data_IF_687452283732
#
_entry.id   IF_687452283732
#
_cell.length_a   1.000
_cell.length_b   1.000
_cell.length_c   1.000
_cell.angle_alpha   90.00
_cell.angle_beta   90.00
_cell.angle_gamma   90.00
#
_symmetry.space_group_name_H-M   'P 1'
#
loop_
_entity.id
_entity.type
_entity.pdbx_description
1 polymer ?
#
# COMPACT_ATOMS: atom_id res chain seq x y z
N UNK A 1 -35.15 6.95 -40.91
CA UNK A 1 -34.68 5.68 -39.67
C UNK A 1 -33.70 5.69 -39.50
N UNK A 2 -33.21 6.69 -38.80
CA UNK A 2 -31.93 7.13 -38.01
C UNK A 2 -32.11 7.08 -36.08
N UNK A 3 -32.31 6.56 -35.69
CA UNK A 3 -32.24 6.75 -34.25
C UNK A 3 -31.90 5.45 -33.60
N UNK A 4 -30.56 5.65 -32.75
CA UNK A 4 -29.97 5.16 -31.60
C UNK A 4 -28.82 5.04 -31.81
N UNK A 5 -28.37 5.54 -30.36
CA UNK A 5 -26.78 5.46 -29.63
C UNK A 5 -25.85 6.84 -29.47
N UNK A 6 -26.93 7.67 -28.70
CA UNK A 6 -26.15 8.27 -27.43
C UNK A 6 -27.31 7.79 -26.37
N UNK A 7 -27.11 6.78 -25.80
CA UNK A 7 -27.34 6.89 -24.57
C UNK A 7 -26.09 7.42 -23.79
N UNK A 8 -25.59 8.67 -23.39
CA UNK A 8 -24.87 9.15 -22.56
C UNK A 8 -24.58 8.00 -21.06
N UNK A 9 -23.35 7.95 -21.03
CA UNK A 9 -22.52 7.36 -19.78
C UNK A 9 -23.07 8.47 -18.63
N UNK A 10 -24.21 8.23 -18.11
CA UNK A 10 -24.25 9.55 -16.63
C UNK A 10 -22.59 8.54 -16.01
N UNK A 11 -22.08 9.17 -15.82
CA UNK A 11 -21.15 9.55 -14.39
C UNK A 11 -21.55 9.54 -13.04
N UNK A 12 -21.67 8.06 -12.60
CA UNK A 12 -22.32 8.18 -11.20
C UNK A 12 -21.20 9.06 -10.29
N UNK A 13 -21.52 10.33 -10.37
CA UNK A 13 -21.01 11.23 -9.34
C UNK A 13 -21.15 10.64 -7.93
N UNK A 14 -19.78 11.04 -7.39
CA UNK A 14 -19.54 10.97 -5.73
C UNK A 14 -20.39 11.29 -5.48
N UNK A 15 -20.85 11.13 -4.05
CA UNK A 15 -21.78 11.32 -3.03
C UNK A 15 -21.75 12.88 -3.11
N UNK A 16 -22.66 13.66 -3.57
CA UNK A 16 -23.45 15.00 -3.64
C UNK A 16 -24.11 15.20 -2.42
N UNK A 17 -24.07 15.89 -1.63
CA UNK A 17 -24.82 16.13 -0.68
C UNK A 17 -26.29 16.37 -1.58
N UNK A 18 -27.28 15.57 -0.83
CA UNK A 18 -28.66 16.13 -0.90
C UNK A 18 -29.14 17.15 0.04
N UNK A 19 -29.83 17.91 -0.53
CA UNK A 19 -30.15 18.98 0.08
C UNK A 19 -30.52 19.13 1.93
N UNK A 20 -30.29 19.45 2.67
CA UNK A 20 -30.33 20.01 4.28
C UNK A 20 -31.97 20.30 4.08
N UNK A 21 -32.25 19.20 4.47
CA UNK A 21 -34.44 19.24 4.71
C UNK A 21 -34.88 17.69 3.56
N UNK A 22 -33.94 17.26 3.07
CA UNK A 22 -34.40 15.80 2.44
C UNK A 22 -35.12 14.99 3.75
N UNK A 23 -36.09 14.41 3.66
CA UNK A 23 -36.62 13.94 4.34
C UNK A 23 -36.95 12.39 3.62
N UNK A 24 -36.66 11.46 5.14
CA UNK A 24 -36.68 9.96 4.57
C UNK A 24 -37.89 9.57 3.69
N UNK A 25 -37.60 8.86 2.42
CA UNK A 25 -38.41 8.71 1.52
C UNK A 25 -39.25 7.43 1.36
N UNK A 26 -38.43 6.52 2.31
CA UNK A 26 -39.40 5.42 2.84
C UNK A 26 -39.76 5.05 4.24
N UNK A 27 -40.57 4.39 4.68
CA UNK A 27 -41.02 4.67 5.48
C UNK A 27 -40.59 3.57 6.76
N UNK A 28 -39.62 2.75 5.84
CA UNK A 28 -38.32 1.98 6.72
C UNK A 28 -36.75 2.95 6.73
N UNK A 29 -36.64 3.62 5.99
CA UNK A 29 -36.03 4.65 6.13
C UNK A 29 -36.01 5.79 7.47
N UNK A 30 -37.02 6.09 7.57
CA UNK A 30 -38.12 6.96 8.15
C UNK A 30 -37.80 6.02 9.96
N UNK A 31 -37.81 5.11 9.77
CA UNK A 31 -37.93 3.84 11.02
C UNK A 31 -36.51 3.43 11.42
N UNK A 32 -35.70 3.90 10.33
CA UNK A 32 -33.96 3.01 10.41
C UNK A 32 -33.59 4.90 10.75
N UNK A 33 -33.67 5.90 10.72
CA UNK A 33 -33.55 7.16 11.30
C UNK A 33 -33.84 7.18 12.64
N UNK A 34 -35.05 6.80 13.07
CA UNK A 34 -36.05 6.94 14.73
C UNK A 34 -34.51 6.30 15.51
N UNK A 35 -34.46 4.73 15.00
CA UNK A 35 -34.15 4.13 15.59
C UNK A 35 -32.35 4.02 15.75
N UNK A 36 -31.98 4.68 14.80
CA UNK A 36 -30.71 5.13 14.88
C UNK A 36 -30.64 6.58 15.71
N UNK A 37 -31.70 7.58 15.66
CA UNK A 37 -31.42 8.87 16.76
C UNK A 37 -31.64 8.68 18.53
N UNK A 38 -32.99 7.46 18.42
CA UNK A 38 -32.98 6.98 19.87
C UNK A 38 -32.11 7.01 20.74
N UNK A 39 -31.12 6.38 20.53
CA UNK A 39 -30.20 6.00 21.57
C UNK A 39 -28.89 7.39 22.19
N UNK A 40 -29.01 8.44 20.51
CA UNK A 40 -28.27 9.31 20.96
C UNK A 40 -29.28 11.11 21.29
N UNK A 41 -30.49 10.96 21.61
CA UNK A 41 -31.50 11.46 22.06
C UNK A 41 -31.58 10.96 24.27
N UNK A 42 -31.70 9.79 23.73
CA UNK A 42 -31.54 9.23 25.17
C UNK A 42 -29.50 9.53 25.87
N UNK A 43 -28.98 9.60 25.66
CA UNK A 43 -27.76 9.76 25.65
C UNK A 43 -27.37 11.07 26.68
N UNK A 44 -27.09 10.75 27.99
CA UNK A 44 -26.83 12.16 29.16
C UNK A 44 -25.99 13.02 28.65
N UNK A 45 -25.08 12.35 28.08
CA UNK A 45 -23.96 13.16 27.19
C UNK A 45 -23.13 12.60 25.99
N UNK A 46 -22.04 13.26 25.30
CA UNK A 46 -21.47 12.59 24.42
C UNK A 46 -20.64 10.87 24.42
N UNK A 47 -20.16 11.35 25.84
CA UNK A 47 -18.83 10.14 25.97
C UNK A 47 -19.96 8.88 26.29
N UNK A 48 -21.44 9.01 26.69
CA UNK A 48 -22.21 8.02 27.34
C UNK A 48 -23.02 7.26 25.77
N UNK A 49 -22.56 7.71 25.03
CA UNK A 49 -23.26 7.09 23.21
C UNK A 49 -22.83 5.63 23.00
N UNK A 50 -21.38 5.50 23.01
CA UNK A 50 -20.43 4.44 23.18
C UNK A 50 -21.23 3.05 23.51
N UNK A 51 -22.09 2.99 24.11
CA UNK A 51 -22.46 1.08 24.57
C UNK A 51 -23.86 1.48 23.83
N UNK A 52 -24.39 2.32 23.57
CA UNK A 52 -25.69 2.13 22.72
C UNK A 52 -25.18 2.43 21.18
N UNK A 53 -23.88 2.51 20.79
CA UNK A 53 -23.89 2.11 19.39
C UNK A 53 -22.76 0.78 19.18
N UNK A 54 -22.54 0.21 20.12
CA UNK A 54 -21.42 -1.03 20.06
C UNK A 54 -22.03 -2.34 19.50
N UNK A 55 -23.54 -2.55 19.58
CA UNK A 55 -24.23 -3.70 19.22
C UNK A 55 -24.62 -2.81 17.36
N UNK A 56 -24.47 -2.28 17.17
CA UNK A 56 -24.93 -1.74 16.07
C UNK A 56 -23.38 -2.16 14.64
N UNK A 57 -22.33 -0.91 15.66
CA UNK A 57 -21.12 -1.09 14.93
C UNK A 57 -20.72 -2.57 14.81
N UNK A 58 -20.86 -3.55 15.87
CA UNK A 58 -20.64 -4.98 15.61
C UNK A 58 -21.29 -5.77 14.10
N UNK A 59 -22.51 -5.56 14.31
CA UNK A 59 -23.46 -6.07 13.10
C UNK A 59 -22.69 -5.40 12.13
N UNK A 60 -23.00 -4.21 12.07
CA UNK A 60 -22.16 -3.54 10.84
C UNK A 60 -20.98 -4.10 10.59
N UNK A 61 -20.18 -4.18 11.50
CA UNK A 61 -18.59 -5.04 11.02
C UNK A 61 -18.85 -6.60 10.62
N UNK A 62 -19.22 -6.92 10.75
CA UNK A 62 -19.60 -8.52 10.58
C UNK A 62 -20.30 -8.56 9.20
N UNK A 63 -21.59 -7.83 8.48
CA UNK A 63 -22.17 -7.79 7.76
C UNK A 63 -21.03 -7.35 6.53
N UNK A 64 -20.23 -6.43 6.49
CA UNK A 64 -18.78 -5.88 6.28
C UNK A 64 -18.23 -6.83 5.85
N UNK A 65 -17.99 -8.02 6.47
CA UNK A 65 -17.04 -9.34 6.36
C UNK A 65 -17.74 -10.12 5.16
N UNK A 66 -18.99 -10.61 5.54
CA UNK A 66 -20.20 -10.99 4.93
C UNK A 66 -20.06 -10.75 3.58
N UNK A 67 -19.90 -9.22 3.00
CA UNK A 67 -20.67 -8.66 1.80
C UNK A 67 -19.55 -8.50 1.08
N UNK A 68 -20.03 -8.79 -0.85
CA UNK A 68 -19.36 -9.21 -1.61
C UNK A 68 -18.30 -8.05 -2.29
N UNK A 69 -18.70 -6.97 -1.78
CA UNK A 69 -18.06 -5.53 -2.19
C UNK A 69 -17.98 -5.07 -0.65
N UNK A 70 -17.66 -5.54 0.23
CA UNK A 70 -17.00 -5.07 1.92
C UNK A 70 -17.04 -3.41 2.02
N UNK A 71 -18.59 -2.88 1.57
CA UNK A 71 -18.83 -1.78 1.60
C UNK A 71 -19.46 -0.89 2.52
N UNK A 72 -19.42 0.09 2.85
CA UNK A 72 -20.49 0.16 4.22
C UNK A 72 -21.96 0.23 3.58
N UNK A 73 -23.29 -0.60 4.19
CA UNK A 73 -24.23 -0.56 3.92
C UNK A 73 -25.16 0.49 4.21
N UNK A 74 -24.50 1.87 4.85
CA UNK A 74 -25.22 2.97 5.34
C UNK A 74 -25.04 4.14 4.55
N UNK A 75 -23.88 3.89 3.56
CA UNK A 75 -23.22 5.03 3.25
C UNK A 75 -23.90 6.17 2.68
N UNK A 76 -25.29 5.91 1.88
CA UNK A 76 -26.48 6.24 1.30
C UNK A 76 -26.73 6.85 2.23
N UNK A 77 -27.63 6.93 3.48
CA UNK A 77 -27.90 7.37 4.54
C UNK A 77 -27.15 8.75 5.04
N UNK A 78 -27.93 9.66 5.24
CA UNK A 78 -27.08 11.21 5.84
C UNK A 78 -27.66 11.00 7.20
N UNK A 79 -26.75 10.84 8.03
CA UNK A 79 -26.57 10.59 9.21
C UNK A 79 -25.83 11.68 9.74
N UNK A 80 -26.60 12.18 10.79
CA UNK A 80 -26.65 13.39 12.06
C UNK A 80 -25.63 13.70 12.48
N UNK A 81 -24.63 14.97 12.50
CA UNK A 81 -22.72 14.63 12.37
C UNK A 81 -22.40 14.13 13.56
N UNK A 82 -23.69 14.39 14.56
CA UNK A 82 -23.12 13.47 16.24
C UNK A 82 -23.28 12.72 16.54
N UNK A 83 -23.99 11.79 15.26
CA UNK A 83 -23.47 10.31 15.52
C UNK A 83 -22.44 9.75 14.80
N UNK A 84 -21.75 10.47 13.51
CA UNK A 84 -20.27 10.37 12.99
C UNK A 84 -19.64 10.49 14.33
N UNK A 85 -19.97 11.31 15.00
CA UNK A 85 -18.58 11.90 16.19
C UNK A 85 -19.10 10.45 16.77
N UNK A 86 -20.34 10.26 17.73
CA UNK A 86 -20.22 9.35 19.07
C UNK A 86 -19.57 7.86 17.78
N UNK A 87 -20.04 7.73 16.84
CA UNK A 87 -19.75 6.21 16.24
C UNK A 87 -17.96 6.41 16.10
N UNK A 88 -17.15 7.14 15.77
CA UNK A 88 -16.22 7.61 15.98
C UNK A 88 -15.17 7.36 17.43
N UNK A 89 -16.50 7.78 18.31
CA UNK A 89 -16.05 7.40 19.88
C UNK A 89 -16.01 6.00 20.20
N UNK A 90 -17.39 5.04 19.28
CA UNK A 90 -17.68 3.53 19.73
C UNK A 90 -16.19 3.20 19.11
N UNK A 91 -16.12 3.29 18.11
CA UNK A 91 -15.16 2.64 17.19
C UNK A 91 -13.66 3.24 17.66
N UNK A 92 -13.19 4.30 18.82
CA UNK A 92 -12.06 4.84 19.50
C UNK A 92 -11.68 4.35 20.38
N UNK A 93 -12.02 3.03 21.23
CA UNK A 93 -10.98 1.68 21.91
C UNK A 93 -9.92 1.35 20.72
N UNK A 94 -10.74 1.03 19.20
CA UNK A 94 -9.23 0.57 18.36
C UNK A 94 -8.65 1.99 17.72
N UNK A 95 -8.66 3.52 18.62
CA UNK A 95 -8.32 4.31 17.75
C UNK A 95 -6.71 5.04 19.28
N UNK A 96 -6.10 3.59 19.90
CA UNK A 96 -4.96 4.39 20.22
C UNK A 96 -4.53 4.61 18.82
N UNK A 97 -3.37 5.84 19.15
CA UNK A 97 -2.24 6.24 18.10
C UNK A 97 -1.24 4.97 18.58
N UNK A 98 -0.93 4.30 17.99
CA UNK A 98 0.06 3.06 18.18
C UNK A 98 1.66 4.50 17.95
N UNK A 99 1.77 4.91 19.19
CA UNK A 99 2.91 5.41 19.32
C UNK A 99 4.19 4.30 19.95
N UNK A 100 4.93 3.83 19.17
CA UNK A 100 5.65 2.86 19.60
C UNK A 100 6.73 4.10 20.42
N UNK A 101 6.32 3.89 21.94
CA UNK A 101 6.85 5.06 22.79
C UNK A 101 8.70 4.53 23.38
N UNK A 102 8.99 3.47 22.85
CA UNK A 102 10.39 3.48 22.00
C UNK A 102 11.43 3.71 20.92
N UNK A 103 11.88 4.85 20.75
CA UNK A 103 13.00 5.03 20.25
C UNK A 103 13.94 4.11 20.77
N UNK A 104 14.15 2.88 20.54
CA UNK A 104 15.06 1.75 20.76
C UNK A 104 16.34 2.52 19.80
N UNK A 105 17.51 2.58 20.46
CA UNK A 105 18.83 2.83 19.27
C UNK A 105 18.80 1.89 18.57
N UNK A 106 18.24 1.75 17.33
CA UNK A 106 18.15 0.51 16.66
C UNK A 106 19.64 1.20 15.63
N UNK A 107 20.09 -0.15 15.48
CA UNK A 107 21.31 -0.39 14.67
C UNK A 107 21.23 -0.02 12.73
N UNK A 108 19.69 -0.08 13.19
CA UNK A 108 19.18 -0.16 11.79
C UNK A 108 18.89 1.43 10.81
N UNK A 109 19.61 1.95 10.11
CA UNK A 109 19.72 3.35 9.44
C UNK A 109 18.91 3.08 8.40
N UNK A 110 17.78 4.14 8.06
CA UNK A 110 16.86 4.10 7.22
C UNK A 110 17.52 3.66 5.56
N UNK A 111 18.49 4.31 5.71
CA UNK A 111 19.32 3.71 4.29
C UNK A 111 19.51 2.13 4.21
N UNK A 112 19.11 1.74 4.89
CA UNK A 112 19.52 -0.21 4.76
C UNK A 112 17.90 -0.48 4.37
N UNK A 113 16.73 0.24 4.53
CA UNK A 113 14.90 -0.23 4.90
C UNK A 113 14.60 -0.13 3.06
N UNK A 114 14.27 -1.01 2.46
CA UNK A 114 14.03 -1.36 1.08
C UNK A 114 12.43 -0.67 0.73
N UNK A 115 12.57 0.08 -0.05
CA UNK A 115 10.98 0.79 -0.14
C UNK A 115 9.35 -0.25 0.34
N UNK A 116 10.21 -0.99 0.03
CA UNK A 116 9.26 -2.52 -0.25
C UNK A 116 9.86 -3.60 0.42
N UNK A 117 9.47 -4.52 1.49
CA UNK A 117 10.21 -5.70 1.80
C UNK A 117 10.23 -6.45 1.33
N UNK A 118 11.52 -7.45 1.14
CA UNK A 118 11.24 -8.73 0.35
C UNK A 118 10.10 -9.53 0.40
N UNK A 119 9.57 -10.38 -0.34
CA UNK A 119 8.02 -10.89 0.13
C UNK A 119 8.47 -11.93 1.02
N UNK A 120 9.78 -12.88 1.42
CA UNK A 120 10.00 -14.24 1.85
C UNK A 120 9.86 -13.19 3.78
N UNK A 121 10.80 -12.16 3.80
CA UNK A 121 10.51 -11.56 5.36
C UNK A 121 9.35 -11.14 5.30
N UNK A 122 8.64 -10.46 4.39
CA UNK A 122 7.34 -10.15 5.08
C UNK A 122 6.13 -11.68 5.76
N UNK A 123 5.95 -12.34 4.88
CA UNK A 123 5.50 -13.65 4.90
C UNK A 123 5.79 -14.51 6.41
N UNK A 124 7.02 -14.67 6.40
CA UNK A 124 8.08 -15.46 7.09
C UNK A 124 7.28 -14.64 8.55
N UNK A 125 7.38 -12.99 8.79
CA UNK A 125 6.94 -12.30 9.77
C UNK A 125 6.06 -11.59 9.88
N UNK A 126 5.23 -10.84 8.74
CA UNK A 126 4.41 -9.48 9.20
C UNK A 126 2.99 -10.04 8.65
N UNK A 127 3.05 -11.02 7.69
CA UNK A 127 2.03 -10.99 7.15
C UNK A 127 0.67 -11.84 7.97
N UNK A 128 1.15 -12.49 8.86
CA UNK A 128 -0.01 -12.86 10.02
C UNK A 128 -0.50 -11.60 11.01
N UNK A 129 0.36 -10.52 11.19
CA UNK A 129 -0.12 -9.31 11.65
C UNK A 129 -1.09 -8.54 11.12
N UNK A 130 -1.32 -8.41 9.65
CA UNK A 130 -1.63 -7.79 8.81
C UNK A 130 -2.89 -8.19 7.64
N UNK A 131 -3.85 -8.92 8.46
CA UNK A 131 -5.02 -9.44 7.57
C UNK A 131 -5.37 -8.41 6.94
N UNK A 132 -6.03 -9.49 5.51
CA UNK A 132 -6.70 -8.59 4.28
C UNK A 132 -5.77 -7.35 4.06
N UNK A 133 -4.38 -7.36 4.21
CA UNK A 133 -3.25 -6.45 3.34
C UNK A 133 -3.19 -7.35 2.45
N UNK A 134 -3.35 -6.62 1.20
CA UNK A 134 -2.83 -7.03 -0.12
C UNK A 134 -1.05 -7.07 -0.47
N UNK A 135 -0.97 -8.21 -0.27
CA UNK A 135 0.77 -8.33 -0.04
C UNK A 135 1.86 -7.22 -0.15
N UNK A 136 1.74 -6.94 -1.82
CA UNK A 136 2.20 -5.31 -2.01
C UNK A 136 2.39 -4.06 -0.90
N UNK A 137 1.01 -3.98 -0.58
CA UNK A 137 0.73 -2.92 0.40
C UNK A 137 0.93 -3.36 1.85
N UNK A 138 0.95 -4.87 2.45
CA UNK A 138 1.69 -4.96 3.49
C UNK A 138 3.08 -4.85 3.47
N UNK A 139 3.75 -5.16 2.41
CA UNK A 139 5.28 -5.48 2.18
C UNK A 139 5.70 -3.78 2.37
N UNK A 140 5.07 -2.88 2.14
CA UNK A 140 5.44 -1.51 2.15
C UNK A 140 5.16 -1.05 3.66
N UNK A 141 4.01 -1.19 4.20
CA UNK A 141 3.48 -1.30 5.75
C UNK A 141 4.57 -1.42 6.08
N UNK A 142 5.25 -2.34 6.03
CA UNK A 142 6.21 -3.06 6.84
C UNK A 142 7.29 -2.67 6.86
N UNK A 143 8.20 -2.16 5.81
CA UNK A 143 8.77 -1.05 5.46
C UNK A 143 8.87 0.22 6.25
N UNK A 144 7.91 1.07 6.02
CA UNK A 144 7.56 2.21 6.88
C UNK A 144 7.28 2.23 8.33
N UNK A 145 6.77 1.04 8.72
CA UNK A 145 7.05 0.37 10.40
C UNK A 145 8.36 0.02 10.67
N UNK A 146 9.43 -0.02 9.91
CA UNK A 146 10.94 -0.61 9.85
C UNK A 146 10.91 0.88 10.25
N UNK A 147 10.61 1.66 9.25
CA UNK A 147 11.50 3.31 9.25
C UNK A 147 10.80 3.62 10.66
N UNK A 148 9.87 3.56 11.37
CA UNK A 148 9.51 4.06 12.38
C UNK A 148 10.04 3.72 13.72
N UNK A 149 10.73 2.38 13.81
CA UNK A 149 11.41 1.83 14.49
C UNK A 149 12.76 2.48 14.54
N UNK A 150 13.05 2.25 13.25
CA UNK A 150 14.41 3.25 12.81
C UNK A 150 14.38 4.87 13.86
N UNK A 151 13.62 5.45 14.00
CA UNK A 151 14.04 6.53 14.37
C UNK A 151 12.82 7.75 13.84
N UNK A 152 11.69 7.24 12.87
CA UNK A 152 10.76 8.15 12.35
C UNK A 152 9.81 8.47 13.24
N UNK A 153 9.37 9.87 13.54
CA UNK A 153 8.70 10.20 14.10
C UNK A 153 7.27 9.69 13.85
N UNK A 154 6.59 10.01 12.63
CA UNK A 154 5.65 9.94 12.01
C UNK A 154 5.97 9.01 10.49
N UNK A 155 4.48 8.68 9.95
CA UNK A 155 4.40 8.06 8.84
C UNK A 155 4.73 8.73 7.69
N UNK A 156 4.14 10.20 7.98
CA UNK A 156 4.93 11.16 6.59
C UNK A 156 6.69 10.87 6.83
N UNK A 157 7.01 11.15 7.80
CA UNK A 157 8.83 10.91 8.02
C UNK A 157 9.45 9.80 7.48
N UNK A 158 8.71 8.82 7.95
CA UNK A 158 8.94 7.36 7.23
C UNK A 158 8.86 7.69 5.59
N UNK A 159 7.80 7.73 5.34
CA UNK A 159 7.56 7.57 4.19
C UNK A 159 8.84 8.56 3.29
N UNK A 160 9.00 9.76 3.66
CA UNK A 160 10.08 10.91 3.27
C UNK A 160 11.24 10.02 2.98
N UNK A 161 11.61 9.42 4.48
CA UNK A 161 13.38 8.91 4.65
C UNK A 161 13.92 7.58 3.58
N UNK A 162 12.31 7.12 3.18
CA UNK A 162 12.55 5.95 2.00
C UNK A 162 12.22 6.25 0.54
N UNK A 163 11.91 7.83 0.13
CA UNK A 163 11.70 8.06 -0.65
C UNK A 163 10.33 7.88 -1.68
N UNK A 164 9.36 7.95 -0.82
CA UNK A 164 8.17 7.23 -1.30
C UNK A 164 6.87 8.28 -1.48
N UNK A 165 6.45 8.33 -2.30
CA UNK A 165 5.43 9.42 -2.98
C UNK A 165 4.46 9.72 -1.62
N UNK A 166 3.83 11.27 -1.33
CA UNK A 166 2.84 11.78 -0.26
C UNK A 166 1.50 11.05 -0.45
N UNK A 167 1.17 10.59 -1.45
CA UNK A 167 -0.10 9.89 -1.27
C UNK A 167 -0.72 8.33 -0.64
N UNK A 168 0.88 8.34 -0.44
CA UNK A 168 0.80 6.75 0.25
C UNK A 168 0.48 6.95 1.97
N UNK A 169 0.13 8.31 2.34
CA UNK A 169 0.10 8.91 3.97
C UNK A 169 -0.90 8.17 4.43
N UNK A 170 -2.12 8.48 3.89
CA UNK A 170 -3.62 8.00 4.28
C UNK A 170 -3.94 6.69 4.08
N UNK A 171 -3.80 5.95 3.42
CA UNK A 171 -3.93 4.75 3.21
C UNK A 171 -2.82 3.58 4.69
N UNK A 172 -2.07 4.42 5.47
CA UNK A 172 -1.68 2.80 6.45
C UNK A 172 -1.93 3.16 7.74
N UNK A 173 -2.36 4.57 7.84
CA UNK A 173 -2.45 4.94 9.54
C UNK A 173 -3.79 3.70 9.83
N UNK A 174 -4.70 4.55 8.64
CA UNK A 174 -5.97 3.32 8.62
C UNK A 174 -6.33 1.61 8.63
N UNK A 175 -4.92 1.30 8.09
CA UNK A 175 -4.44 -0.28 7.98
C UNK A 175 -3.95 -0.72 9.43
N UNK A 176 -2.99 -0.11 10.29
CA UNK A 176 -2.40 -0.34 11.52
C UNK A 176 -3.54 -0.27 12.86
N UNK A 177 -4.39 0.67 12.18
CA UNK A 177 -5.64 1.29 13.27
C UNK A 177 -6.16 -0.31 13.48
N UNK A 178 -6.24 -1.38 12.47
CA UNK A 178 -7.07 -2.16 12.49
C UNK A 178 -6.12 -3.44 12.89
N UNK A 179 -4.90 -3.36 13.27
CA UNK A 179 -4.18 -4.67 13.84
C UNK A 179 -4.31 -4.98 15.16
N UNK A 180 -5.29 -6.88 15.23
CA UNK A 180 -5.96 -6.92 15.91
C UNK A 180 -4.98 -7.54 17.24
N UNK A 181 -3.75 -7.19 17.49
CA UNK A 181 -2.47 -7.18 18.21
C UNK A 181 -1.43 -6.12 18.20
N UNK A 182 -1.27 -4.66 18.54
CA UNK A 182 -0.44 -3.90 17.61
C UNK A 182 1.13 -4.00 18.67
N UNK A 183 1.04 -4.79 20.18
CA UNK A 183 2.03 -4.42 20.69
C UNK A 183 3.26 -5.81 19.70
N UNK A 184 2.27 -6.98 19.41
CA UNK A 184 2.83 -7.84 18.93
C UNK A 184 3.12 -7.49 17.63
N UNK A 185 2.74 -6.63 16.99
CA UNK A 185 3.23 -6.62 15.59
C UNK A 185 4.06 -5.46 15.58
N UNK A 186 4.57 -4.78 16.58
CA UNK A 186 6.21 -3.93 16.58
C UNK A 186 7.02 -5.31 17.42
N UNK A 187 6.67 -5.95 18.50
CA UNK A 187 8.00 -7.08 19.06
C UNK A 187 8.40 -7.69 17.74
N UNK A 188 7.70 -8.06 16.38
CA UNK A 188 7.81 -8.68 15.40
C UNK A 188 8.54 -7.74 14.40
N UNK A 189 7.99 -6.15 14.24
CA UNK A 189 9.12 -5.27 13.34
C UNK A 189 10.79 -5.27 14.01
N UNK A 190 10.98 -5.44 15.15
CA UNK A 190 11.92 -5.41 16.03
C UNK A 190 12.75 -6.76 15.75
N UNK A 191 11.59 -7.88 15.72
CA UNK A 191 12.77 -9.07 15.52
C UNK A 191 13.25 -9.00 13.95
N UNK A 192 12.51 -8.30 12.84
CA UNK A 192 13.23 -8.30 11.66
C UNK A 192 14.26 -7.57 11.33
N UNK A 193 14.04 -6.40 12.46
CA UNK A 193 15.36 -5.12 12.13
C UNK A 193 16.82 -5.87 12.31
N UNK A 194 16.53 -6.80 13.60
CA UNK A 194 17.54 -7.32 14.39
C UNK A 194 17.89 -8.83 12.73
N UNK A 195 16.93 -9.32 12.48
CA UNK A 195 16.98 -10.40 11.45
C UNK A 195 17.39 -9.63 10.10
N UNK A 196 17.41 -8.73 9.60
CA UNK A 196 18.27 -8.00 8.59
C UNK A 196 19.19 -7.17 9.12
N UNK A 197 19.86 -6.98 10.52
CA UNK A 197 21.16 -6.51 10.74
C UNK A 197 22.36 -7.81 10.47
N UNK A 198 21.33 -9.33 11.02
CA UNK A 198 22.04 -10.31 11.16
C UNK A 198 22.65 -10.44 9.69
N UNK A 199 21.33 -11.03 8.71
CA UNK A 199 21.63 -10.99 7.80
C UNK A 199 22.50 -10.62 6.76
N UNK A 200 23.01 -9.50 7.29
CA UNK A 200 23.36 -8.50 6.43
C UNK A 200 23.42 -6.88 5.61
N UNK A 201 23.39 -5.58 6.77
CA UNK A 201 22.30 -4.60 5.66
C UNK A 201 23.18 -4.36 4.80
N UNK A 202 22.27 -4.14 3.59
CA UNK A 202 22.23 -4.10 2.44
C UNK A 202 21.77 -2.32 2.35
N UNK A 203 22.90 -1.30 1.93
CA UNK A 203 22.80 0.00 1.57
C UNK A 203 21.22 0.34 0.21
N UNK A 204 20.45 0.64 0.24
CA UNK A 204 19.21 0.31 -0.44
C UNK A 204 19.03 1.78 -0.88
N UNK A 205 19.82 2.38 -0.39
CA UNK A 205 19.44 4.20 -0.68
C UNK A 205 20.93 4.31 -2.10
N UNK A 206 21.98 3.95 -1.76
CA UNK A 206 23.22 3.78 -2.45
C UNK A 206 22.49 3.36 -3.66
N UNK A 207 22.12 2.01 -3.71
CA UNK A 207 21.54 1.22 -4.80
C UNK A 207 20.85 2.11 -5.84
N UNK A 208 19.74 2.87 -4.99
CA UNK A 208 18.95 3.47 -5.94
C UNK A 208 19.29 4.94 -6.46
N UNK A 209 20.61 5.02 -5.42
CA UNK A 209 21.06 6.12 -6.14
C UNK A 209 22.16 5.82 -7.76
N UNK A 210 22.68 4.84 -7.79
CA UNK A 210 23.57 4.12 -8.52
C UNK A 210 22.77 4.04 -9.83
N UNK A 211 21.25 3.10 -9.48
CA UNK A 211 20.21 2.84 -10.26
C UNK A 211 19.84 3.80 -10.97
N UNK A 212 19.55 5.30 -10.13
CA UNK A 212 19.08 6.53 -11.14
C UNK A 212 19.20 6.56 -12.36
N UNK A 213 20.18 5.96 -12.77
CA UNK A 213 20.47 7.11 -14.23
C UNK A 213 20.47 5.74 -15.59
N UNK A 214 19.83 4.22 -14.66
CA UNK A 214 19.79 3.05 -15.68
C UNK A 214 18.34 3.16 -15.96
N UNK A 215 18.23 3.65 -17.42
CA UNK A 215 17.13 3.65 -18.34
C UNK A 215 17.32 2.28 -18.90
N UNK A 216 17.54 2.11 -19.34
CA UNK A 216 18.11 0.45 -20.00
C UNK A 216 19.40 -0.52 -19.71
N UNK A 217 18.98 -2.02 -19.75
CA UNK A 217 19.85 -2.44 -19.55
C UNK A 217 20.99 -2.51 -21.25
N UNK A 218 22.41 -2.31 -21.13
CA UNK A 218 23.13 -2.25 -22.41
C UNK A 218 22.93 -3.44 -23.34
N UNK A 219 22.13 -3.60 -24.12
CA UNK A 219 22.60 -4.56 -25.52
C UNK A 219 22.99 -5.68 -25.11
N UNK A 220 24.55 -5.45 -25.17
CA UNK A 220 25.72 -6.40 -24.83
C UNK A 220 25.58 -7.44 -24.04
N UNK A 221 25.18 -6.91 -22.77
CA UNK A 221 24.91 -7.70 -21.33
C UNK A 221 23.78 -8.03 -21.62
N UNK A 222 22.53 -8.08 -22.16
CA UNK A 222 21.35 -8.55 -22.39
C UNK A 222 21.53 -9.42 -23.10
N UNK A 223 21.93 -9.25 -24.01
CA UNK A 223 21.99 -10.09 -25.57
C UNK A 223 22.09 -11.51 -24.98
N UNK A 224 23.56 -12.01 -24.45
CA UNK A 224 23.62 -13.52 -23.81
C UNK A 224 22.70 -14.06 -22.74
N UNK A 225 22.30 -13.14 -21.57
CA UNK A 225 21.02 -13.42 -21.07
C UNK A 225 19.75 -14.46 -21.90
N UNK A 226 19.10 -13.38 -23.04
CA UNK A 226 18.24 -13.47 -22.95
C UNK A 226 18.21 -14.81 -24.48
N UNK A 227 19.57 -15.25 -24.94
CA UNK A 227 19.91 -15.83 -26.17
C UNK A 227 19.71 -17.12 -25.20
N UNK A 228 20.23 -17.26 -23.98
CA UNK A 228 20.24 -18.57 -23.14
C UNK A 228 18.64 -19.55 -23.48
N UNK A 229 17.82 -18.08 -22.86
CA UNK A 229 16.44 -18.84 -22.74
C UNK A 229 15.54 -18.82 -24.11
N UNK A 230 16.16 -18.07 -25.45
CA UNK A 230 15.44 -18.53 -26.77
C UNK A 230 15.09 -16.88 -26.88
N UNK A 231 15.08 -16.03 -25.80
CA UNK A 231 14.26 -14.57 -25.96
C UNK A 231 14.73 -14.23 -26.70
N UNK A 232 14.45 -12.83 -27.64
CA UNK A 232 14.62 -11.89 -28.35
C UNK A 232 15.10 -10.73 -28.05
N UNK A 233 16.34 -9.91 -27.92
CA UNK A 233 16.62 -8.80 -27.31
C UNK A 233 15.75 -8.00 -27.99
N UNK A 234 15.21 -7.01 -27.44
CA UNK A 234 14.75 -5.78 -28.46
C UNK A 234 14.44 -4.52 -27.41
N UNK A 235 14.18 -3.52 -27.93
CA UNK A 235 14.46 -2.22 -26.70
C UNK A 235 13.22 -1.91 -25.68
N UNK A 236 12.37 -2.59 -26.19
CA UNK A 236 11.46 -2.29 -24.55
C UNK A 236 12.07 -3.68 -24.12
N UNK A 237 12.40 -4.60 -23.91
CA UNK A 237 12.85 -5.65 -23.04
C UNK A 237 14.38 -4.92 -22.41
N UNK A 238 15.01 -4.41 -22.80
CA UNK A 238 16.32 -3.38 -22.26
C UNK A 238 15.35 -2.40 -21.12
N UNK A 239 14.37 -1.92 -21.68
CA UNK A 239 13.96 -0.89 -20.70
C UNK A 239 12.74 -1.65 -19.24
N UNK A 240 12.25 -2.24 -19.90
CA UNK A 240 11.93 -4.02 -19.04
C UNK A 240 12.62 -4.23 -17.88
N UNK A 241 13.67 -5.23 -18.53
CA UNK A 241 14.53 -5.60 -17.88
C UNK A 241 15.54 -4.49 -17.02
N UNK A 242 15.72 -3.30 -17.16
CA UNK A 242 16.37 -2.34 -16.10
C UNK A 242 14.93 -1.73 -14.81
N UNK A 243 13.92 -1.67 -15.59
CA UNK A 243 12.74 -1.67 -14.27
C UNK A 243 12.56 -3.31 -13.43
N UNK A 244 12.53 -4.20 -13.95
CA UNK A 244 12.86 -5.34 -13.06
C UNK A 244 13.92 -5.35 -12.15
N UNK A 245 15.40 -4.78 -12.54
CA UNK A 245 16.75 -4.62 -12.04
C UNK A 245 16.29 -3.37 -10.72
N UNK A 246 15.66 -2.50 -11.27
CA UNK A 246 15.20 -1.66 -9.94
C UNK A 246 14.25 -2.04 -8.69
N UNK A 247 13.16 -2.69 -9.38
CA UNK A 247 12.48 -3.69 -8.13
C UNK A 247 13.12 -4.15 -7.70
N UNK A 248 14.43 -5.51 -7.78
CA UNK A 248 14.60 -6.14 -7.41
C UNK A 248 16.44 -6.19 -6.32
N UNK A 249 16.81 -5.11 -6.89
CA UNK A 249 18.10 -4.66 -6.21
C UNK A 249 17.68 -3.41 -5.34
N UNK A 250 16.63 -2.47 -4.86
CA UNK A 250 16.51 -1.47 -4.63
C UNK A 250 15.07 -1.78 -3.55
N UNK A 251 14.52 -2.84 -3.60
CA UNK A 251 13.21 -2.49 -2.77
C UNK A 251 12.59 -1.76 -3.50
N UNK A 252 12.55 -0.80 -4.61
CA UNK A 252 11.49 -0.25 -4.94
C UNK A 252 10.41 -0.58 -6.18
N UNK A 253 8.98 -0.11 -6.52
CA UNK A 253 8.00 -0.36 -7.04
C UNK A 253 8.75 -0.21 -8.81
N UNK A 254 8.48 -1.43 -9.47
CA UNK A 254 9.18 -1.29 -10.98
C UNK A 254 8.67 0.10 -11.85
N UNK A 255 7.35 0.43 -11.16
CA UNK A 255 6.72 1.60 -11.82
C UNK A 255 7.45 2.87 -11.41
N UNK A 256 8.55 2.75 -10.56
CA UNK A 256 9.03 4.02 -10.01
C UNK A 256 10.30 4.17 -10.76
N UNK A 257 10.95 3.38 -10.81
CA UNK A 257 12.14 2.96 -11.78
C UNK A 257 12.31 4.18 -12.79
N UNK A 258 13.47 4.47 -13.31
CA UNK A 258 14.03 5.72 -14.08
C UNK A 258 13.43 5.44 -15.84
N UNK A 259 13.50 4.17 -16.22
CA UNK A 259 13.17 3.96 -17.17
C UNK A 259 11.86 4.24 -17.60
N UNK A 260 10.97 4.58 -16.71
CA UNK A 260 9.37 4.63 -16.74
C UNK A 260 9.31 6.64 -16.53
N UNK A 261 10.34 6.96 -16.55
CA UNK A 261 9.97 8.30 -16.04
C UNK A 261 9.65 8.76 -17.82
N UNK A 262 10.49 9.01 -18.62
CA UNK A 262 10.70 9.42 -20.05
C UNK A 262 9.42 8.54 -21.10
N UNK A 263 9.79 9.55 -22.27
CA UNK A 263 8.72 9.14 -23.07
C UNK A 263 9.00 7.99 -23.79
N UNK A 264 8.08 6.81 -23.96
CA UNK A 264 8.29 5.64 -24.37
C UNK A 264 7.63 5.78 -25.92
N UNK A 265 8.44 6.96 -26.87
CA UNK A 265 8.30 7.72 -28.29
C UNK A 265 6.78 7.45 -28.53
N UNK A 266 5.99 8.07 -27.85
CA UNK A 266 4.69 7.87 -27.70
C UNK A 266 3.45 7.11 -27.32
N UNK A 267 4.52 5.47 -27.26
CA UNK A 267 3.41 4.73 -26.32
C UNK A 267 2.39 4.31 -25.69
N UNK A 268 1.12 4.48 -25.75
CA UNK A 268 0.50 4.84 -24.40
C UNK A 268 0.72 4.61 -22.97
N UNK A 269 0.68 4.85 -22.17
CA UNK A 269 1.02 4.54 -20.73
C UNK A 269 0.43 3.10 -20.37
N UNK A 270 -0.35 2.71 -21.09
CA UNK A 270 -1.29 1.48 -20.86
C UNK A 270 -0.48 0.42 -21.35
N UNK A 271 0.11 0.21 -22.26
CA UNK A 271 0.58 -0.70 -22.99
C UNK A 271 1.45 -0.75 -22.57
N UNK A 272 2.94 0.57 -22.18
CA UNK A 272 3.65 -0.24 -21.47
C UNK A 272 3.49 -0.78 -19.92
N UNK A 273 2.81 -0.46 -18.69
CA UNK A 273 2.43 -0.65 -17.91
C UNK A 273 1.73 -2.26 -18.32
N UNK A 274 1.39 -2.55 -18.92
CA UNK A 274 0.56 -4.16 -19.99
C UNK A 274 2.20 -4.67 -19.90
N UNK A 275 2.97 -4.33 -21.18
CA UNK A 275 4.40 -4.96 -21.73
C UNK A 275 4.81 -5.05 -20.33
N UNK A 276 4.91 -4.44 -19.12
CA UNK A 276 6.03 -4.39 -18.33
C UNK A 276 5.47 -5.53 -17.58
N UNK A 277 4.35 -5.36 -16.91
CA UNK A 277 3.64 -6.68 -16.30
C UNK A 277 3.66 -8.26 -17.03
N UNK A 278 3.48 -8.09 -17.82
CA UNK A 278 4.15 -9.39 -18.64
C UNK A 278 5.48 -9.86 -18.79
N UNK A 279 6.40 -8.95 -19.16
CA UNK A 279 7.47 -8.94 -18.66
C UNK A 279 7.75 -9.74 -17.39
N UNK A 280 7.43 -8.93 -16.37
CA UNK A 280 7.72 -9.29 -15.15
C UNK A 280 7.20 -11.47 -14.71
N UNK A 281 6.06 -11.09 -15.04
CA UNK A 281 5.49 -12.46 -14.35
C UNK A 281 5.86 -13.46 -15.80
N UNK A 282 6.37 -13.33 -16.80
CA UNK A 282 6.66 -14.23 -17.83
C UNK A 282 8.59 -14.40 -17.99
N UNK A 283 9.33 -13.86 -17.24
CA UNK A 283 10.83 -13.98 -17.14
C UNK A 283 10.88 -15.30 -16.52
N UNK A 284 11.78 -16.06 -17.52
CA UNK A 284 11.89 -17.31 -16.59
C UNK A 284 13.20 -16.99 -15.33
N UNK A 285 13.23 -17.78 -14.57
CA UNK A 285 13.86 -17.86 -13.20
C UNK A 285 15.58 -17.76 -13.31
N UNK A 286 15.93 -18.58 -14.47
CA UNK A 286 17.62 -18.53 -15.07
C UNK A 286 18.01 -17.13 -15.28
N UNK A 287 16.60 -16.45 -16.32
CA UNK A 287 16.99 -15.27 -17.00
C UNK A 287 17.07 -14.43 -15.73
N UNK A 288 15.77 -14.46 -14.98
CA UNK A 288 15.99 -13.70 -13.47
C UNK A 288 17.05 -13.63 -12.86
N UNK A 289 17.81 -14.76 -12.46
CA UNK A 289 18.76 -15.00 -11.96
C UNK A 289 20.21 -14.52 -12.18
N UNK A 290 20.13 -14.93 -13.72
CA UNK A 290 21.61 -14.42 -14.90
C UNK A 290 21.33 -12.75 -14.60
N UNK A 291 20.18 -11.93 -14.60
CA UNK A 291 19.93 -10.24 -14.74
C UNK A 291 20.36 -10.06 -13.50
N UNK A 292 19.63 -10.75 -11.94
CA UNK A 292 20.45 -10.33 -10.59
C UNK A 292 21.81 -10.67 -10.94
N UNK A 293 22.37 -11.40 -11.07
CA UNK A 293 23.93 -11.75 -11.06
C UNK A 293 24.65 -10.59 -11.89
N UNK A 294 24.18 -9.97 -12.88
CA UNK A 294 24.44 -8.91 -14.03
C UNK A 294 24.85 -7.78 -12.79
N UNK A 295 23.45 -7.51 -12.82
CA UNK A 295 22.82 -6.23 -12.21
C UNK A 295 23.70 -6.11 -10.86
N UNK A 296 23.97 -6.90 -9.87
CA UNK A 296 24.82 -7.30 -8.76
C UNK A 296 26.05 -6.76 -8.98
N UNK A 297 27.16 -7.37 -10.00
CA UNK A 297 28.29 -6.73 -10.44
C UNK A 297 28.47 -5.50 -11.05
N UNK A 298 26.78 -5.08 -11.45
CA UNK A 298 27.02 -3.47 -12.14
C UNK A 298 27.37 -2.81 -10.84
N UNK A 299 26.41 -3.30 -10.01
CA UNK A 299 26.36 -2.14 -8.62
C UNK A 299 27.98 -2.51 -7.61
N UNK A 300 28.70 -3.30 -7.88
CA UNK A 300 29.91 -3.95 -7.37
C UNK A 300 30.81 -3.01 -7.94
N UNK A 301 31.11 -2.49 -9.52
CA UNK A 301 31.97 -2.37 -10.21
C UNK A 301 31.70 -0.71 -9.96
N UNK A 302 30.39 0.11 -9.44
CA UNK A 302 30.13 0.77 -8.89
C UNK A 302 30.36 1.22 -7.55
N UNK A 303 30.84 0.25 -6.69
CA UNK A 303 31.72 0.84 -5.64
C UNK A 303 30.48 0.09 -4.42
N UNK A 304 28.86 -0.09 -4.85
CA UNK A 304 28.26 -0.41 -4.09
C UNK A 304 28.01 -2.16 -3.67
N UNK A 305 27.76 -2.39 -2.42
CA UNK A 305 27.46 -3.72 -2.46
C UNK A 305 26.17 -4.52 -2.21
#
# INVERSE_FOLDING_TARGET
>A
MRDARHAGREKFTRGGVRDPGAGPTTAAEAAAILALAAPVMDAPDRNSGPPYLATWSSRLTEDRAAGYYKLDPLRHLQRPMVMDEMMAVTIAPYRRPITDDAVSASTLSFRHIPQRLDPGDYEEFLAVHLPGAHINNGRHIASLALARHAGAETWAQASQALGLPAQSRRTYARILQRTPEPEAFWEVVRTLADHMTVRGLIDYQARRTALSSLREVPGRALAPILKSTGQLLTWQRRRHAAGWLWEHLTGGQAADAPTYVEDWDGIKAASVTFARKRFHAELPQETGDALLSWGRQWLTSSGIR
#
